data_IF_165399120936
#
_entry.id   IF_165399120936
#
_cell.length_a   1.000
_cell.length_b   1.000
_cell.length_c   1.000
_cell.angle_alpha   90.00
_cell.angle_beta   90.00
_cell.angle_gamma   90.00
#
_symmetry.space_group_name_H-M   'P 1'
#
loop_
_entity.id
_entity.type
_entity.pdbx_description
1 polymer ?
#
# COMPACT_ATOMS: atom_id res chain seq x y z
N UNK A 1 -17.52 8.74 -0.31
CA UNK A 1 -15.93 8.24 -0.46
C UNK A 1 -15.45 8.59 0.51
N UNK A 2 -14.63 7.60 1.05
CA UNK A 2 -13.41 8.09 2.36
C UNK A 2 -12.19 8.05 1.77
N UNK A 3 -11.47 8.79 2.15
CA UNK A 3 -9.70 8.89 1.98
C UNK A 3 -9.04 7.70 2.59
N UNK A 4 -9.35 7.76 3.55
CA UNK A 4 -8.83 6.19 4.54
C UNK A 4 -9.32 5.13 4.38
N UNK A 5 -9.17 3.93 4.46
CA UNK A 5 -9.63 2.74 4.19
C UNK A 5 -10.62 2.32 5.32
N UNK A 6 -11.46 1.29 5.21
CA UNK A 6 -12.14 0.54 6.24
C UNK A 6 -11.65 -0.64 5.98
N UNK A 7 -12.51 -1.37 6.86
CA UNK A 7 -12.32 -2.92 6.75
C UNK A 7 -13.05 -3.30 5.48
N UNK A 8 -11.43 -4.22 4.34
CA UNK A 8 -12.19 -4.83 3.73
C UNK A 8 -13.27 -5.54 3.60
N UNK A 9 -14.93 -5.74 3.04
CA UNK A 9 -15.70 -6.76 2.74
C UNK A 9 -14.57 -7.94 1.99
N UNK A 10 -15.08 -8.86 2.61
CA UNK A 10 -14.53 -10.38 2.13
C UNK A 10 -13.07 -10.67 2.82
N UNK A 11 -12.94 -9.94 3.88
CA UNK A 11 -11.56 -9.99 4.84
C UNK A 11 -11.25 -11.49 5.46
N UNK A 12 -12.50 -12.29 5.56
CA UNK A 12 -12.20 -13.55 5.47
C UNK A 12 -12.76 -14.51 4.34
N UNK A 13 -13.08 -13.99 3.69
CA UNK A 13 -12.45 -14.58 1.68
C UNK A 13 -11.70 -14.61 0.96
N UNK A 14 -10.12 -13.88 2.30
CA UNK A 14 -8.98 -13.62 1.49
C UNK A 14 -9.00 -12.19 0.87
N UNK A 15 -9.67 -11.02 1.12
CA UNK A 15 -9.33 -10.16 0.55
C UNK A 15 -8.51 -8.85 2.06
N UNK A 16 -7.16 -9.24 1.32
CA UNK A 16 -6.55 -8.24 2.55
C UNK A 16 -5.55 -7.29 1.59
N UNK A 17 -6.66 -6.60 1.13
CA UNK A 17 -5.83 -4.97 0.49
C UNK A 17 -7.20 -3.84 0.17
N UNK A 18 -7.12 -3.35 0.96
CA UNK A 18 -7.45 -1.72 0.95
C UNK A 18 -6.75 -0.61 1.13
N UNK A 19 -7.11 0.68 -0.36
CA UNK A 19 -5.86 1.52 0.00
C UNK A 19 -7.08 2.42 0.11
N UNK A 20 -8.31 2.73 -0.01
CA UNK A 20 -8.99 3.71 0.35
C UNK A 20 -8.93 4.79 -1.12
N UNK A 21 -9.73 5.40 -1.46
CA UNK A 21 -9.51 6.85 -2.21
C UNK A 21 -8.02 7.79 -1.94
N UNK A 22 -7.13 6.88 -2.44
CA UNK A 22 -5.46 7.74 -2.14
C UNK A 22 -5.49 8.96 -2.96
N UNK A 23 -5.94 9.59 -4.50
CA UNK A 23 -6.43 10.21 -4.91
C UNK A 23 -7.08 11.60 -4.34
N UNK A 24 -7.89 11.19 -3.55
CA UNK A 24 -9.11 12.04 -2.69
C UNK A 24 -8.18 12.44 -1.35
N UNK A 25 -7.19 11.81 -0.96
CA UNK A 25 -6.00 11.86 -0.14
C UNK A 25 -5.00 13.08 -0.52
N UNK A 26 -4.38 12.61 -1.58
CA UNK A 26 -3.38 13.84 -1.79
C UNK A 26 -3.91 15.06 -2.03
N UNK A 27 -4.97 15.26 -3.01
CA UNK A 27 -5.40 16.57 -3.42
C UNK A 27 -6.48 17.24 -2.32
N UNK A 28 -5.93 16.86 -1.03
CA UNK A 28 -6.61 17.74 -0.28
C UNK A 28 -5.59 18.56 0.16
N UNK A 29 -5.59 20.27 -0.77
CA UNK A 29 -5.07 21.28 -0.61
C UNK A 29 -5.49 22.48 -0.12
N UNK A 30 -5.77 23.13 1.29
CA UNK A 30 -6.81 24.03 1.81
C UNK A 30 -5.70 24.63 2.11
N UNK A 31 -5.96 26.13 1.53
CA UNK A 31 -5.23 27.41 2.11
C UNK A 31 -5.84 28.00 3.30
N UNK A 32 -5.49 27.80 4.43
CA UNK A 32 -6.53 28.39 5.39
C UNK A 32 -6.04 30.20 5.63
N UNK A 33 -7.22 30.39 5.46
CA UNK A 33 -7.48 32.21 5.51
C UNK A 33 -6.80 32.85 6.85
N UNK A 34 -5.72 33.70 7.07
CA UNK A 34 -5.66 34.14 8.15
C UNK A 34 -4.26 33.24 8.58
N UNK A 35 -3.02 33.28 8.52
CA UNK A 35 -1.26 33.11 8.80
C UNK A 35 -1.42 32.01 9.32
N UNK A 36 -2.44 30.46 9.10
CA UNK A 36 -1.77 29.12 8.98
C UNK A 36 -0.97 28.21 8.01
N UNK A 37 -0.79 27.52 8.33
CA UNK A 37 0.30 26.92 7.08
C UNK A 37 -0.80 26.04 6.42
N UNK A 38 -0.57 26.08 5.21
CA UNK A 38 -1.81 24.99 4.10
C UNK A 38 -1.59 23.63 4.66
N UNK A 39 -2.78 23.19 4.89
CA UNK A 39 -2.90 21.66 5.05
C UNK A 39 -2.99 20.92 3.82
N UNK A 40 -2.07 20.11 4.07
CA UNK A 40 -1.74 18.95 2.72
C UNK A 40 -2.27 17.46 3.43
N UNK A 41 -2.78 16.76 2.60
CA UNK A 41 -3.08 15.29 2.59
C UNK A 41 -1.42 14.36 2.75
N UNK A 42 -1.52 13.21 3.09
CA UNK A 42 -0.38 12.62 2.91
C UNK A 42 -1.35 10.83 2.95
N UNK A 43 -1.02 10.37 2.68
CA UNK A 43 -1.37 8.50 2.26
C UNK A 43 -0.60 7.80 3.18
N UNK A 44 -0.75 6.97 4.06
CA UNK A 44 -0.01 6.15 4.48
C UNK A 44 -0.54 4.67 4.45
N UNK A 45 0.24 3.83 4.16
CA UNK A 45 0.14 2.36 3.71
C UNK A 45 0.78 1.47 5.28
N UNK A 46 -0.11 0.89 5.76
CA UNK A 46 0.10 0.25 7.23
C UNK A 46 -0.22 -1.55 6.63
N UNK A 47 0.87 -2.31 7.25
CA UNK A 47 0.64 -3.65 6.94
C UNK A 47 0.52 -4.15 8.69
N UNK A 48 -0.34 -5.02 8.28
CA UNK A 48 -1.16 -5.69 10.02
C UNK A 48 -1.07 -7.29 9.73
N UNK A 49 0.12 -7.68 10.79
CA UNK A 49 0.62 -8.76 10.30
C UNK A 49 0.13 -9.76 11.73
N UNK A 50 -0.50 -11.05 11.32
CA UNK A 50 -1.09 -11.66 12.49
C UNK A 50 0.47 -12.31 13.13
N UNK A 51 0.11 -12.44 14.63
CA UNK A 51 1.09 -12.85 15.20
C UNK A 51 1.17 -14.27 15.07
N UNK A 52 2.28 -14.99 15.33
CA UNK A 52 2.39 -16.81 15.37
C UNK A 52 1.26 -17.39 16.38
N UNK A 53 1.15 -16.62 17.32
CA UNK A 53 0.23 -16.86 18.22
C UNK A 53 -1.32 -17.30 18.12
N UNK A 54 -1.73 -16.41 17.08
CA UNK A 54 -2.95 -16.37 16.60
C UNK A 54 -3.27 -17.04 15.44
N UNK A 55 -2.15 -17.17 14.62
CA UNK A 55 -1.90 -18.03 13.09
C UNK A 55 -2.14 -19.84 14.06
N UNK A 56 -1.43 -19.97 14.79
CA UNK A 56 -1.65 -21.39 15.47
C UNK A 56 -3.52 -21.63 15.84
N UNK A 57 -4.26 -20.51 16.26
CA UNK A 57 -5.80 -20.68 16.92
C UNK A 57 -6.42 -20.56 15.97
N UNK A 58 -6.31 -20.13 14.41
CA UNK A 58 -7.05 -19.76 13.41
C UNK A 58 -6.80 -20.92 12.50
N UNK A 59 -5.39 -21.90 12.24
CA UNK A 59 -5.55 -22.82 11.50
C UNK A 59 -5.61 -24.38 12.54
N UNK A 60 -6.48 -24.05 13.71
CA UNK A 60 -7.03 -25.37 14.63
C UNK A 60 -5.62 -25.67 15.00
N UNK A 61 -4.27 -25.34 14.91
CA UNK A 61 -3.08 -26.11 15.44
C UNK A 61 -2.57 -26.27 16.83
N UNK A 62 -3.32 -27.46 17.57
CA UNK A 62 -2.89 -27.60 19.08
C UNK A 62 -2.09 -28.97 18.57
N UNK A 63 -0.85 -29.07 19.63
CA UNK A 63 -0.13 -29.93 19.50
C UNK A 63 0.78 -30.70 18.60
N UNK A 64 1.26 -29.47 17.34
CA UNK A 64 2.01 -30.08 16.59
C UNK A 64 3.38 -29.74 16.34
N UNK A 65 4.57 -30.58 15.61
CA UNK A 65 5.94 -30.36 16.02
C UNK A 65 6.05 -29.53 15.41
N UNK A 66 7.03 -28.60 15.69
CA UNK A 66 7.48 -27.16 15.23
C UNK A 66 7.94 -27.84 13.99
N UNK A 67 8.96 -28.66 13.50
CA UNK A 67 9.18 -28.52 12.00
C UNK A 67 7.76 -28.86 11.41
N UNK A 68 6.63 -29.09 11.09
CA UNK A 68 5.57 -28.83 10.30
C UNK A 68 4.98 -28.09 10.51
N UNK A 69 5.20 -26.87 11.69
CA UNK A 69 4.49 -25.98 11.88
C UNK A 69 5.36 -24.81 11.40
N UNK A 70 6.36 -24.82 10.98
CA UNK A 70 7.76 -23.80 9.73
C UNK A 70 7.52 -23.98 8.72
N UNK A 71 7.07 -25.15 8.29
CA UNK A 71 6.79 -25.86 6.83
C UNK A 71 5.75 -25.12 6.23
N UNK A 72 4.65 -25.00 7.01
CA UNK A 72 3.08 -24.48 6.67
C UNK A 72 3.37 -22.92 7.00
N UNK A 73 3.75 -22.35 8.21
CA UNK A 73 3.77 -20.77 8.23
C UNK A 73 4.97 -20.60 7.01
N UNK A 74 5.52 -21.28 6.15
CA UNK A 74 6.27 -20.79 4.88
C UNK A 74 5.61 -21.06 3.69
N UNK A 75 4.33 -22.21 3.69
CA UNK A 75 3.46 -22.10 2.52
C UNK A 75 2.49 -21.40 2.57
N UNK A 76 1.84 -21.30 4.07
CA UNK A 76 0.62 -20.39 4.09
C UNK A 76 0.76 -18.90 4.95
N UNK A 77 1.64 -18.63 5.31
CA UNK A 77 1.57 -17.05 6.33
C UNK A 77 2.95 -16.12 5.37
N UNK A 78 3.75 -16.73 4.46
CA UNK A 78 4.56 -15.83 3.96
C UNK A 78 3.67 -14.97 2.74
N UNK A 79 3.69 -14.00 3.06
CA UNK A 79 3.02 -12.85 2.13
C UNK A 79 1.10 -12.72 3.07
N UNK A 80 0.91 -13.21 3.88
CA UNK A 80 -0.45 -13.15 4.79
C UNK A 80 -0.14 -11.27 5.62
N UNK A 81 -0.30 -10.58 5.15
CA UNK A 81 -0.69 -9.49 5.85
C UNK A 81 -1.73 -8.49 5.21
N UNK A 82 -2.31 -8.08 6.12
CA UNK A 82 -3.66 -6.99 5.73
C UNK A 82 -2.76 -5.87 5.66
N UNK A 83 -2.78 -5.33 3.80
CA UNK A 83 -2.33 -4.24 3.71
C UNK A 83 -3.63 -2.79 4.12
N UNK A 84 -3.19 -1.80 4.21
CA UNK A 84 -4.34 -1.13 4.75
C UNK A 84 -3.89 0.69 4.87
N UNK A 85 -4.89 1.28 4.52
CA UNK A 85 -4.23 2.72 4.24
C UNK A 85 -4.92 3.90 4.99
N UNK A 86 -4.64 4.84 5.35
CA UNK A 86 -4.47 5.92 6.36
C UNK A 86 -4.33 7.02 5.43
N UNK A 87 -5.67 8.15 5.64
CA UNK A 87 -5.13 9.46 5.14
C UNK A 87 -4.87 10.61 6.34
N UNK A 88 -3.86 11.11 6.58
CA UNK A 88 -3.53 12.03 7.64
C UNK A 88 -2.78 13.24 6.99
N UNK A 89 -2.71 14.07 7.81
CA UNK A 89 -1.89 15.88 6.98
C UNK A 89 -0.87 15.00 7.39
N UNK A 90 0.28 15.91 5.89
CA UNK A 90 1.56 16.55 6.00
C UNK A 90 2.80 16.26 7.51
N UNK A 91 2.12 16.89 7.96
CA UNK A 91 2.80 17.40 9.27
C UNK A 91 2.75 15.98 10.37
N UNK A 92 2.13 14.99 9.86
CA UNK A 92 1.98 13.79 10.64
C UNK A 92 3.33 12.75 9.92
N UNK A 93 4.23 12.46 11.13
CA UNK A 93 5.27 10.68 10.84
C UNK A 93 4.90 9.96 11.11
N UNK A 94 5.49 8.83 10.59
CA UNK A 94 4.88 7.06 11.10
C UNK A 94 4.82 6.54 12.56
N UNK A 95 5.79 7.62 12.91
CA UNK A 95 6.36 7.81 14.47
C UNK A 95 4.71 8.21 15.55
N UNK A 96 4.07 9.61 14.87
CA UNK A 96 2.82 9.63 15.79
C UNK A 96 1.56 8.63 15.14
N UNK A 97 1.45 8.21 13.98
CA UNK A 97 0.56 7.25 13.34
C UNK A 97 0.29 5.86 14.03
N UNK A 98 1.32 5.14 13.95
CA UNK A 98 2.00 4.09 14.59
C UNK A 98 0.91 3.54 15.95
N UNK A 99 1.21 4.51 17.00
CA UNK A 99 1.05 4.09 18.17
C UNK A 99 -0.50 4.43 18.07
N UNK A 100 -1.13 5.28 17.64
CA UNK A 100 -2.82 5.52 17.22
C UNK A 100 -3.61 4.70 16.88
N UNK A 101 -2.53 4.63 15.56
CA UNK A 101 -3.34 2.76 15.09
C UNK A 101 -3.25 1.66 15.60
N UNK A 102 -2.19 1.70 16.10
CA UNK A 102 -1.71 0.15 16.81
C UNK A 102 -3.09 0.00 18.01
N UNK A 103 -3.43 0.96 19.17
CA UNK A 103 -4.50 1.10 20.09
C UNK A 103 -5.61 1.29 19.48
N UNK A 104 -5.99 1.68 18.62
CA UNK A 104 -7.27 1.51 17.28
C UNK A 104 -7.60 0.32 16.95
N UNK A 105 -6.51 -0.60 16.70
CA UNK A 105 -6.59 -2.28 15.80
C UNK A 105 -6.99 -2.94 17.20
N UNK A 106 -6.19 -2.66 18.43
CA UNK A 106 -6.61 -3.66 19.81
C UNK A 106 -7.37 -3.63 19.80
N UNK A 107 -8.30 -2.21 20.03
CA UNK A 107 -9.89 -2.20 20.59
C UNK A 107 -11.01 -2.82 19.48
N UNK A 108 -10.53 -2.94 18.48
CA UNK A 108 -11.42 -3.30 17.47
C UNK A 108 -11.45 -5.01 17.16
N UNK A 109 -10.05 -5.57 17.59
CA UNK A 109 -9.70 -6.96 17.64
C UNK A 109 -9.59 -7.21 19.13
N UNK A 110 -10.19 -6.56 20.13
CA UNK A 110 -10.30 -7.48 21.40
C UNK A 110 -9.62 -8.88 21.35
N UNK A 111 -8.26 -8.98 21.97
CA UNK A 111 -7.81 -10.65 22.38
C UNK A 111 -7.36 -11.06 21.11
N UNK A 112 -7.17 -10.30 20.04
CA UNK A 112 -6.13 -10.82 18.79
C UNK A 112 -4.84 -10.10 19.00
N UNK A 113 -3.53 -10.87 18.85
CA UNK A 113 -2.61 -10.02 18.90
C UNK A 113 -2.32 -10.29 17.22
N UNK A 114 -1.59 -9.01 16.90
CA UNK A 114 -1.66 -8.19 15.45
C UNK A 114 -0.81 -7.14 15.68
N UNK A 115 0.35 -7.41 14.99
CA UNK A 115 1.64 -6.64 14.75
C UNK A 115 1.48 -5.88 13.66
N UNK A 116 1.41 -3.96 13.66
CA UNK A 116 1.00 -3.57 12.69
C UNK A 116 2.40 -2.55 12.78
N UNK A 117 3.06 -2.39 11.09
CA UNK A 117 4.20 -1.95 10.83
C UNK A 117 3.97 -0.92 10.22
N UNK A 118 4.90 0.14 9.90
CA UNK A 118 4.57 1.78 8.74
C UNK A 118 6.06 1.88 9.17
N UNK A 119 6.84 2.10 7.68
CA UNK A 119 7.80 3.06 7.59
C UNK A 119 7.43 4.00 6.93
N UNK A 120 8.24 5.13 6.89
CA UNK A 120 7.93 6.37 6.21
C UNK A 120 8.14 6.67 4.61
N UNK A 121 8.85 5.55 4.39
CA UNK A 121 8.67 5.41 2.45
C UNK A 121 7.26 4.86 1.68
N UNK A 122 6.56 3.91 3.03
CA UNK A 122 5.08 3.77 3.00
C UNK A 122 4.27 5.14 3.00
N UNK A 123 4.63 5.92 3.11
CA UNK A 123 3.63 7.38 3.50
C UNK A 123 3.92 8.41 2.25
N UNK A 124 3.01 8.62 1.58
CA UNK A 124 3.21 9.86 -0.12
C UNK A 124 2.57 10.99 -0.09
N UNK A 125 3.10 11.90 -0.39
CA UNK A 125 2.77 13.35 -0.23
C UNK A 125 2.80 13.32 -1.72
N UNK A 126 1.75 14.90 -2.29
CA UNK A 126 2.33 15.75 -3.29
C UNK A 126 3.85 16.02 -3.15
N UNK A 127 4.49 16.84 -2.10
CA UNK A 127 5.61 17.11 -1.94
C UNK A 127 6.44 15.97 -2.17
N UNK A 128 6.49 14.84 -1.89
CA UNK A 128 7.35 13.37 -2.36
C UNK A 128 7.10 13.05 -3.68
N UNK A 129 6.45 13.64 -4.79
CA UNK A 129 6.17 13.29 -5.77
C UNK A 129 7.93 13.34 -6.50
N UNK A 130 8.70 12.04 -6.92
CA UNK A 130 9.75 11.69 -7.55
C UNK A 130 10.02 13.06 -8.47
N UNK A 131 10.83 14.04 -8.18
CA UNK A 131 11.83 14.54 -9.13
C UNK A 131 11.99 13.55 -10.53
N UNK A 132 11.95 13.90 -11.90
CA UNK A 132 12.17 13.04 -12.88
C UNK A 132 13.95 13.48 -12.86
N UNK A 133 14.88 12.84 -12.53
CA UNK A 133 16.41 13.23 -12.68
C UNK A 133 16.45 12.95 -13.97
N UNK A 134 17.72 13.41 -14.34
CA UNK A 134 17.95 13.73 -15.87
C UNK A 134 18.55 12.22 -16.52
N UNK A 135 18.92 11.22 -15.41
CA UNK A 135 18.93 9.58 -16.07
C UNK A 135 17.39 8.75 -16.58
N UNK A 136 16.40 9.29 -15.98
CA UNK A 136 15.02 9.44 -15.97
C UNK A 136 14.32 9.70 -17.22
N UNK A 137 14.74 10.67 -17.39
CA UNK A 137 14.80 11.68 -18.79
C UNK A 137 14.87 10.95 -19.97
N UNK A 138 16.48 10.57 -19.91
CA UNK A 138 17.24 9.88 -20.86
C UNK A 138 16.61 8.31 -21.15
N UNK A 139 16.07 7.61 -20.17
CA UNK A 139 15.31 6.31 -20.16
C UNK A 139 14.07 6.49 -21.06
N UNK A 140 13.53 7.51 -20.08
CA UNK A 140 11.69 7.59 -21.21
C UNK A 140 12.18 7.98 -22.57
N UNK A 141 13.02 8.68 -22.96
CA UNK A 141 13.58 8.85 -24.52
C UNK A 141 14.09 7.93 -25.51
N UNK A 142 14.52 6.74 -24.56
CA UNK A 142 15.22 5.87 -25.06
C UNK A 142 13.73 4.47 -25.36
N UNK A 143 13.11 4.63 -24.79
CA UNK A 143 11.92 3.98 -24.65
C UNK A 143 11.19 4.02 -25.70
N UNK A 144 10.54 5.41 -25.30
CA UNK A 144 9.84 6.11 -26.59
C UNK A 144 10.58 5.83 -27.81
N UNK A 145 11.70 5.99 -27.87
CA UNK A 145 12.10 5.56 -29.46
C UNK A 145 12.15 4.47 -30.04
N UNK A 146 12.03 3.37 -29.01
CA UNK A 146 11.76 1.63 -29.46
C UNK A 146 10.31 1.76 -29.76
N UNK A 147 9.24 2.37 -28.96
CA UNK A 147 8.18 2.48 -29.32
C UNK A 147 7.36 2.74 -30.61
N UNK A 148 8.32 4.16 -30.96
CA UNK A 148 7.78 4.34 -32.20
C UNK A 148 8.23 3.63 -33.30
N UNK A 149 9.51 2.75 -33.26
CA UNK A 149 9.75 2.38 -34.37
C UNK A 149 9.08 1.06 -34.74
N UNK A 150 9.02 0.21 -33.27
CA UNK A 150 7.46 -0.74 -33.30
C UNK A 150 6.63 -0.07 -33.95
N UNK A 151 5.92 0.88 -33.65
CA UNK A 151 4.54 1.31 -34.52
C UNK A 151 4.61 1.84 -36.18
N UNK A 152 6.02 1.94 -36.12
CA UNK A 152 6.57 2.37 -37.90
C UNK A 152 6.31 0.68 -38.33
N UNK A 153 7.20 0.06 -37.78
CA UNK A 153 6.92 -1.51 -38.29
C UNK A 153 5.98 -2.49 -38.56
N UNK A 154 5.05 -1.77 -37.33
CA UNK A 154 3.50 -2.75 -37.29
C UNK A 154 2.42 -1.96 -38.50
N UNK A 155 2.73 -0.82 -38.52
CA UNK A 155 2.29 -0.25 -39.94
C UNK A 155 2.34 -0.29 -41.10
N UNK A 156 3.71 -0.74 -41.23
CA UNK A 156 4.48 -1.06 -42.41
C UNK A 156 4.28 -2.32 -42.72
N UNK A 157 4.21 -3.45 -41.96
CA UNK A 157 3.53 -4.88 -41.67
C UNK A 157 2.01 -4.99 -42.47
N UNK A 158 1.15 -4.07 -41.78
CA UNK A 158 -0.39 -4.39 -42.16
C UNK A 158 -0.49 -3.75 -43.49
N UNK A 159 0.27 -2.35 -44.01
CA UNK A 159 -0.07 -1.86 -45.31
C UNK A 159 0.61 -3.09 -46.50
N UNK A 160 1.91 -3.69 -45.96
CA UNK A 160 2.49 -4.68 -47.10
C UNK A 160 1.19 -6.01 -47.07
N UNK A 161 0.29 -6.24 -46.03
CA UNK A 161 -0.84 -7.73 -45.88
C UNK A 161 -1.61 -6.97 -46.74
N UNK A 162 -2.20 -6.07 -46.84
CA UNK A 162 -3.19 -5.29 -47.02
C UNK A 162 -3.30 -5.16 -48.48
N UNK A 163 -2.07 -5.31 -49.53
CA UNK A 163 -1.90 -5.73 -50.80
C UNK A 163 -1.64 -6.77 -51.62
#
# INVERSE_FOLDING_TARGET
FDSSSKVPAGVLDGNLFEYGAFRQCLNIHKNTKQGRPAIRGRHCSLKITPTETLFRIILGYRNVSAKRFNLLKKSVMEGVSLSWSVCVPDSCNARDILPHFNRSIQSLTEGLNLTVTLEDDQCFSWADLPHLDTMDYLYICLIGSIMVVCCIASVIDYVNQGK
#
